data_IF_842394636304
#
_entry.id   IF_842394636304
#
_cell.length_a   1.000
_cell.length_b   1.000
_cell.length_c   1.000
_cell.angle_alpha   90.00
_cell.angle_beta   90.00
_cell.angle_gamma   90.00
#
_symmetry.space_group_name_H-M   'P 1'
#
loop_
_entity.id
_entity.type
_entity.pdbx_description
1 polymer ?
#
# COMPACT_ATOMS: atom_id res chain seq x y z
N UNK A 1 -3.99 -13.13 5.38
CA UNK A 1 -4.82 -12.22 4.64
C UNK A 1 -5.30 -12.22 3.81
N UNK A 2 -6.30 -12.69 3.04
CA UNK A 2 -6.85 -13.12 1.50
C UNK A 2 -6.63 -11.95 1.05
N UNK A 3 -6.76 -11.71 -0.48
CA UNK A 3 -6.91 -10.40 -1.51
C UNK A 3 -8.49 -9.91 -1.06
N UNK A 4 -9.15 -10.68 -0.81
CA UNK A 4 -10.64 -9.95 -0.35
C UNK A 4 -10.80 -9.33 0.89
N UNK A 5 -9.45 -10.16 1.69
CA UNK A 5 -9.90 -9.56 3.31
C UNK A 5 -9.09 -7.53 3.32
N UNK A 6 -8.04 -7.50 2.03
CA UNK A 6 -7.90 -5.77 1.97
C UNK A 6 -9.09 -5.50 1.65
N UNK A 7 -10.30 -5.86 1.08
CA UNK A 7 -11.17 -4.88 0.37
C UNK A 7 -12.29 -4.86 1.00
N UNK A 8 -12.06 -5.92 2.40
CA UNK A 8 -13.49 -6.48 3.16
C UNK A 8 -13.84 -4.74 4.05
N UNK A 9 -12.94 -3.65 4.14
CA UNK A 9 -12.82 -2.72 4.90
C UNK A 9 -12.59 -3.02 6.27
N UNK A 10 -12.60 -4.23 6.75
CA UNK A 10 -12.07 -4.41 8.63
C UNK A 10 -10.85 -4.83 8.53
N UNK A 11 -9.82 -3.70 8.30
CA UNK A 11 -8.13 -3.61 8.07
C UNK A 11 -8.00 -3.91 9.96
N UNK A 12 -8.70 -3.59 11.02
CA UNK A 12 -8.30 -3.17 12.51
C UNK A 12 -8.99 -4.12 13.59
N UNK A 13 -9.96 -5.35 12.65
CA UNK A 13 -10.73 -6.07 13.91
C UNK A 13 -10.55 -7.12 13.03
N UNK A 14 -9.91 -8.13 13.59
CA UNK A 14 -8.45 -7.86 14.20
C UNK A 14 -7.42 -7.26 13.80
N UNK A 15 -6.63 -6.68 14.44
CA UNK A 15 -5.08 -6.15 13.38
C UNK A 15 -4.87 -8.08 12.63
N UNK A 16 -4.37 -7.37 11.70
CA UNK A 16 -3.50 -8.43 10.64
C UNK A 16 -2.41 -8.68 11.53
N UNK A 17 -1.82 -9.99 11.58
CA UNK A 17 -0.47 -10.46 11.84
C UNK A 17 0.50 -9.57 11.47
N UNK A 18 1.35 -9.53 12.08
CA UNK A 18 2.58 -8.81 11.49
C UNK A 18 3.59 -10.31 10.30
N UNK A 19 3.54 -9.20 9.36
CA UNK A 19 4.06 -10.42 7.74
C UNK A 19 5.48 -10.50 8.04
N UNK A 20 5.47 -11.27 8.79
CA UNK A 20 7.24 -12.64 8.79
C UNK A 20 7.16 -13.48 7.61
N UNK A 21 6.51 -13.93 6.95
CA UNK A 21 6.73 -14.63 5.61
C UNK A 21 7.46 -13.75 4.68
N UNK A 22 6.65 -12.53 4.14
CA UNK A 22 6.51 -11.74 3.55
C UNK A 22 8.29 -10.76 3.44
N UNK A 23 8.38 -10.36 4.98
CA UNK A 23 9.37 -9.71 5.74
C UNK A 23 10.45 -11.04 4.86
N UNK A 24 10.77 -12.28 5.38
CA UNK A 24 11.35 -12.76 5.12
C UNK A 24 12.27 -12.76 3.92
N UNK A 25 11.97 -12.52 2.86
CA UNK A 25 11.86 -12.61 1.37
C UNK A 25 12.89 -11.99 1.47
N UNK A 26 14.52 -12.29 0.35
CA UNK A 26 15.23 -11.36 0.18
C UNK A 26 14.99 -10.72 -0.91
N UNK A 27 14.78 -9.24 -1.06
CA UNK A 27 14.60 -8.19 -1.73
C UNK A 27 15.55 -7.12 -1.24
N UNK A 28 15.31 -6.74 -2.26
CA UNK A 28 16.30 -5.19 -2.25
C UNK A 28 15.27 -4.37 -1.55
N UNK A 29 16.44 -3.61 -0.75
CA UNK A 29 15.72 -2.78 0.70
C UNK A 29 16.36 -1.66 0.22
N UNK A 30 15.07 -0.26 0.49
CA UNK A 30 15.26 1.50 0.60
C UNK A 30 16.46 1.66 1.48
N UNK A 31 17.54 2.60 1.33
CA UNK A 31 18.67 2.92 2.01
C UNK A 31 17.71 3.27 3.57
N UNK A 32 18.42 3.38 4.51
CA UNK A 32 17.64 4.46 5.60
C UNK A 32 17.43 5.67 5.27
N UNK A 33 16.05 6.79 5.44
CA UNK A 33 16.11 7.80 5.55
C UNK A 33 17.17 8.31 6.75
N UNK A 34 18.04 9.18 6.30
CA UNK A 34 18.53 10.09 7.43
C UNK A 34 18.07 11.55 7.26
N UNK A 35 16.87 11.38 8.20
CA UNK A 35 16.01 12.68 8.35
C UNK A 35 16.58 13.03 9.91
N UNK A 36 16.88 13.94 10.74
CA UNK A 36 17.12 14.00 11.80
C UNK A 36 15.86 14.50 12.35
N UNK A 37 15.24 13.73 12.69
CA UNK A 37 14.36 13.96 13.63
C UNK A 37 14.19 14.44 15.00
N UNK A 38 13.69 15.63 15.67
CA UNK A 38 13.79 15.73 17.30
C UNK A 38 12.58 15.18 17.87
N UNK A 39 12.88 15.21 19.35
CA UNK A 39 12.10 14.08 20.05
C UNK A 39 9.89 14.70 19.50
N UNK A 40 10.09 15.99 19.17
CA UNK A 40 8.44 16.16 18.59
C UNK A 40 8.22 16.10 17.79
N UNK A 41 9.10 16.00 16.70
CA UNK A 41 8.48 15.39 15.28
C UNK A 41 8.37 14.39 15.32
N UNK A 42 9.16 13.07 15.96
CA UNK A 42 9.04 11.70 15.86
C UNK A 42 7.78 11.49 16.15
N UNK A 43 7.33 12.40 17.66
CA UNK A 43 5.82 12.07 18.39
C UNK A 43 4.80 12.25 17.23
N UNK A 44 5.27 13.38 16.61
CA UNK A 44 4.27 14.18 15.41
C UNK A 44 3.92 12.66 14.57
N UNK A 45 5.38 12.11 13.96
CA UNK A 45 5.03 11.52 12.87
C UNK A 45 4.71 9.92 13.34
N UNK A 46 4.82 9.82 14.44
CA UNK A 46 3.69 8.46 15.35
C UNK A 46 2.36 8.98 15.18
N UNK A 47 2.09 10.11 15.70
CA UNK A 47 0.18 10.61 15.81
C UNK A 47 0.11 11.04 14.38
N UNK A 48 0.84 11.30 13.60
CA UNK A 48 0.49 11.51 11.56
C UNK A 48 -0.46 10.02 11.73
N UNK A 49 0.73 9.13 11.75
CA UNK A 49 -0.12 7.52 11.37
C UNK A 49 -0.98 6.85 12.12
N UNK A 50 -1.03 7.18 13.05
CA UNK A 50 -2.59 7.04 14.26
C UNK A 50 -3.47 7.20 14.00
N UNK A 51 -3.17 8.75 12.90
CA UNK A 51 -5.44 9.35 12.69
C UNK A 51 -5.85 8.09 11.59
N UNK A 52 -4.98 7.52 11.17
CA UNK A 52 -5.58 6.36 10.23
C UNK A 52 -6.07 4.83 10.94
N UNK A 53 -5.65 5.12 12.43
CA UNK A 53 -5.71 3.69 12.93
C UNK A 53 -7.24 3.74 14.30
N UNK A 54 -8.01 2.96 14.13
CA UNK A 54 -8.68 3.34 15.97
C UNK A 54 -7.71 3.26 17.24
N UNK A 55 -7.86 4.16 18.08
CA UNK A 55 -7.31 4.30 18.78
C UNK A 55 -7.11 2.80 20.15
N UNK A 56 -7.99 1.62 20.14
CA UNK A 56 -7.80 0.59 21.09
C UNK A 56 -6.59 -0.04 20.11
N UNK A 57 -5.71 0.49 18.95
CA UNK A 57 -4.86 -0.20 18.72
C UNK A 57 -3.64 0.81 18.90
N UNK A 58 -3.47 1.87 19.61
CA UNK A 58 -2.60 3.12 19.35
C UNK A 58 -1.94 2.41 20.01
N UNK A 59 -1.88 2.34 21.11
CA UNK A 59 -0.48 1.47 22.04
C UNK A 59 0.06 0.48 21.65
N UNK A 60 0.05 -0.65 20.91
CA UNK A 60 0.60 -1.23 19.48
C UNK A 60 1.00 -0.86 18.89
N UNK A 61 0.28 -0.06 18.15
CA UNK A 61 1.04 0.40 16.95
C UNK A 61 2.26 1.52 17.14
N UNK A 62 2.08 2.26 18.10
CA UNK A 62 2.55 3.40 18.06
C UNK A 62 4.42 3.10 18.86
N UNK A 63 4.18 1.66 19.20
CA UNK A 63 5.84 0.72 19.27
C UNK A 63 6.42 0.58 18.06
N UNK A 64 5.15 -0.21 17.41
CA UNK A 64 6.18 -0.50 16.23
C UNK A 64 6.47 0.61 15.48
N UNK A 65 5.67 1.57 14.88
CA UNK A 65 6.06 3.04 14.44
C UNK A 65 7.19 3.96 14.48
N UNK A 66 7.23 3.32 16.45
CA UNK A 66 8.49 3.93 17.04
C UNK A 66 9.60 3.71 16.27
N UNK A 67 9.52 2.32 16.49
CA UNK A 67 10.87 1.25 16.41
C UNK A 67 10.99 1.45 14.51
N UNK A 68 10.30 1.53 13.67
CA UNK A 68 10.25 1.53 12.29
C UNK A 68 11.04 2.98 12.48
N UNK A 69 10.33 4.34 12.40
CA UNK A 69 11.15 5.31 12.49
C UNK A 69 12.70 5.27 12.83
N UNK A 70 12.92 4.46 13.68
CA UNK A 70 14.22 4.69 14.49
C UNK A 70 15.19 3.35 13.38
N UNK A 71 14.51 2.33 12.86
CA UNK A 71 15.40 1.56 12.43
C UNK A 71 15.56 2.15 10.61
N UNK A 72 14.69 2.60 9.72
CA UNK A 72 14.36 3.42 8.68
C UNK A 72 14.15 4.44 8.58
N UNK A 73 14.28 5.20 9.23
CA UNK A 73 14.16 6.39 9.16
C UNK A 73 12.65 7.00 7.98
N UNK A 74 12.15 5.95 8.48
CA UNK A 74 10.45 6.25 7.75
C UNK A 74 9.51 5.27 8.77
N UNK A 75 7.97 5.16 8.37
CA UNK A 75 7.08 4.51 9.10
C UNK A 75 6.11 4.15 7.68
N UNK A 76 6.51 2.59 7.49
CA UNK A 76 6.26 2.13 6.21
C UNK A 76 4.78 1.18 7.22
N UNK A 77 4.40 1.25 7.93
CA UNK A 77 3.64 0.44 8.61
C UNK A 77 4.01 -0.82 8.69
N UNK A 78 4.56 -1.45 8.41
CA UNK A 78 4.82 -3.27 7.96
C UNK A 78 3.46 -4.33 8.48
N UNK A 79 3.14 -4.38 9.30
CA UNK A 79 2.12 -4.80 9.74
C UNK A 79 0.77 -4.81 8.49
N UNK A 80 0.61 -3.83 7.92
CA UNK A 80 -0.55 -3.96 6.94
C UNK A 80 0.23 -4.39 5.53
N UNK A 81 1.54 -5.09 5.52
CA UNK A 81 1.72 -5.53 3.94
C UNK A 81 1.45 -6.67 4.02
N UNK A 82 0.96 -6.98 3.14
CA UNK A 82 0.33 -8.59 2.55
C UNK A 82 1.22 -9.56 3.02
N UNK A 83 0.92 -10.63 3.95
CA UNK A 83 1.82 -11.64 4.04
C UNK A 83 2.25 -12.55 3.06
N UNK A 84 1.77 -12.41 1.63
CA UNK A 84 1.61 -13.17 0.85
C UNK A 84 1.97 -12.53 -0.76
N UNK A 85 3.22 -13.10 -1.70
CA UNK A 85 3.84 -12.60 -2.43
C UNK A 85 3.27 -11.66 -3.33
N UNK A 86 3.72 -10.22 -3.50
CA UNK A 86 3.72 -8.60 -3.99
C UNK A 86 4.04 -9.26 -5.14
N UNK A 87 2.84 -10.04 -5.94
CA UNK A 87 2.27 -10.21 -7.38
C UNK A 87 1.55 -9.72 -7.79
N UNK A 88 0.69 -8.95 -8.79
CA UNK A 88 -0.41 -9.25 -9.11
C UNK A 88 -1.07 -10.32 -9.42
N UNK A 89 -2.29 -10.84 -9.20
CA UNK A 89 -3.07 -12.38 -9.83
C UNK A 89 -4.07 -11.90 -11.47
N UNK A 90 -3.98 -12.69 -11.50
CA UNK A 90 -4.69 -12.91 -12.93
C UNK A 90 -6.24 -11.60 -12.89
N UNK A 91 -6.54 -10.93 -13.31
CA UNK A 91 -7.18 -9.79 -13.63
C UNK A 91 -8.75 -10.31 -13.07
N UNK A 92 -8.85 -11.41 -13.59
CA UNK A 92 -10.37 -12.05 -13.06
C UNK A 92 -10.31 -12.42 -11.55
N UNK A 93 -9.14 -12.53 -10.72
CA UNK A 93 -9.27 -12.81 -9.49
C UNK A 93 -9.29 -11.61 -8.89
N UNK A 94 -9.33 -10.58 -9.38
CA UNK A 94 -8.94 -9.16 -8.73
C UNK A 94 -10.35 -8.35 -8.52
N UNK A 95 -10.45 -8.15 -7.48
CA UNK A 95 -11.96 -7.54 -7.02
C UNK A 95 -12.27 -6.45 -7.23
N UNK A 96 -13.51 -6.10 -8.26
CA UNK A 96 -13.74 -4.40 -8.56
C UNK A 96 -15.48 -5.12 -9.16
N UNK A 97 -15.89 -3.66 -9.31
CA UNK A 97 -16.97 -3.58 -10.16
C UNK A 97 -17.19 -3.46 -11.37
N UNK A 98 -16.07 -3.57 -12.12
CA UNK A 98 -16.15 -3.20 -13.08
C UNK A 98 -14.51 -3.88 -13.72
N UNK A 99 -14.50 -4.38 -15.01
CA UNK A 99 -12.76 -4.28 -15.45
C UNK A 99 -12.49 -3.43 -15.60
N UNK A 100 -12.58 -2.25 -15.68
CA UNK A 100 -11.65 -0.73 -16.13
C UNK A 100 -11.41 -0.73 -14.40
N UNK A 101 -11.44 -1.15 -13.23
CA UNK A 101 -11.42 -0.85 -12.02
C UNK A 101 -10.66 -1.86 -11.54
N UNK A 102 -10.62 -2.73 -11.96
CA UNK A 102 -9.74 -4.45 -11.41
C UNK A 102 -8.73 -3.90 -12.42
N UNK A 103 -8.47 -3.35 -13.66
CA UNK A 103 -7.35 -2.91 -14.34
C UNK A 103 -6.34 -1.70 -13.48
N UNK A 104 -6.91 -1.00 -13.37
CA UNK A 104 -6.22 0.22 -12.35
C UNK A 104 -5.72 -0.55 -11.23
N UNK A 105 -6.24 -1.31 -10.30
CA UNK A 105 -5.70 -2.12 -9.08
C UNK A 105 -4.49 -3.00 -9.91
N UNK A 106 -4.84 -3.91 -10.40
CA UNK A 106 -3.66 -4.48 -11.58
C UNK A 106 -2.42 -3.79 -12.02
N UNK A 107 -2.73 -2.71 -11.81
CA UNK A 107 -1.86 -1.97 -12.19
C UNK A 107 -0.64 -1.19 -10.77
N UNK A 108 -1.63 -1.01 -10.04
CA UNK A 108 -1.03 -0.81 -8.75
C UNK A 108 -0.46 -1.72 -8.01
N UNK A 109 -1.08 -2.91 -8.47
CA UNK A 109 -0.48 -4.19 -7.58
C UNK A 109 1.17 -4.46 -8.50
N UNK A 110 0.65 -4.02 -9.79
CA UNK A 110 2.45 -4.60 -10.98
C UNK A 110 3.37 -3.51 -10.52
N UNK A 111 3.06 -2.47 -10.21
CA UNK A 111 3.77 -1.34 -9.70
C UNK A 111 4.92 -1.74 -7.90
N UNK A 112 4.39 -2.96 -7.78
CA UNK A 112 4.66 -3.17 -6.39
C UNK A 112 5.60 -5.12 -6.83
N UNK A 113 5.69 -5.34 -7.79
CA UNK A 113 6.25 -6.67 -8.04
C UNK A 113 7.75 -6.38 -7.79
N UNK A 114 8.29 -7.19 -6.81
CA UNK A 114 9.70 -7.19 -6.95
C UNK A 114 10.59 -7.46 -8.60
N UNK A 115 10.35 -7.57 -9.33
CA UNK A 115 10.86 -7.61 -11.03
C UNK A 115 10.94 -6.64 -11.59
N UNK A 116 9.93 -5.36 -10.89
CA UNK A 116 9.45 -3.88 -11.51
C UNK A 116 10.09 -3.13 -10.11
N UNK A 117 9.41 -3.04 -9.03
CA UNK A 117 9.75 -2.07 -8.01
C UNK A 117 11.64 -2.26 -7.44
N UNK A 118 12.07 -1.30 -7.25
CA UNK A 118 13.50 -0.93 -7.05
C UNK A 118 13.24 -1.50 -5.52
N UNK A 119 12.56 -0.87 -4.67
CA UNK A 119 12.48 -1.58 -3.51
C UNK A 119 10.60 -2.07 -3.03
N UNK A 120 10.03 -3.06 -3.29
CA UNK A 120 8.83 -3.68 -3.57
C UNK A 120 7.98 -3.39 -1.65
N UNK A 121 8.84 -3.65 -0.79
CA UNK A 121 8.20 -3.62 0.26
C UNK A 121 8.67 -2.17 1.08
N UNK A 122 9.06 -1.50 0.68
CA UNK A 122 9.08 0.06 0.95
C UNK A 122 8.18 1.00 -0.10
N UNK A 123 7.47 0.30 -0.68
CA UNK A 123 6.77 0.94 -2.07
C UNK A 123 7.44 2.09 -2.80
N UNK A 124 8.61 1.88 -3.26
CA UNK A 124 9.37 2.17 -4.12
C UNK A 124 9.51 1.80 -5.57
N UNK A 125 8.99 2.24 -6.25
CA UNK A 125 8.98 1.99 -7.74
C UNK A 125 10.25 2.26 -8.35
N UNK A 126 10.92 3.30 -8.58
CA UNK A 126 12.10 3.70 -9.26
C UNK A 126 12.63 5.12 -8.31
N UNK A 127 14.06 5.45 -8.84
CA UNK A 127 14.64 6.85 -8.29
C UNK A 127 14.96 6.77 -6.96
N UNK A 128 15.38 5.58 -6.35
CA UNK A 128 15.89 5.53 -5.08
C UNK A 128 14.56 6.08 -3.87
N UNK A 129 13.90 7.22 -4.35
CA UNK A 129 12.74 7.69 -3.38
C UNK A 129 11.26 7.92 -4.04
N UNK A 130 10.68 7.19 -5.49
CA UNK A 130 9.66 7.52 -6.15
C UNK A 130 8.38 6.37 -5.67
N UNK A 131 7.93 6.96 -4.41
CA UNK A 131 7.15 5.99 -3.93
C UNK A 131 5.41 6.18 -4.36
N UNK A 132 4.89 5.16 -4.30
CA UNK A 132 3.88 5.10 -4.57
C UNK A 132 2.32 5.51 -3.87
N UNK A 133 2.94 4.78 -2.39
CA UNK A 133 2.02 5.47 -1.06
C UNK A 133 3.23 5.34 -0.23
N UNK A 134 3.02 6.21 0.83
CA UNK A 134 3.88 6.47 1.69
C UNK A 134 4.14 5.26 2.55
N UNK A 135 3.22 4.51 3.18
CA UNK A 135 3.00 3.38 4.16
C UNK A 135 1.79 2.43 3.54
N UNK A 136 1.71 0.81 4.29
CA UNK A 136 0.96 0.30 3.73
C UNK A 136 -0.65 0.31 4.24
N UNK A 137 -0.51 1.19 5.24
CA UNK A 137 -2.11 1.56 5.25
C UNK A 137 -2.77 2.43 4.65
N UNK A 138 -2.14 2.98 3.90
CA UNK A 138 -2.56 3.92 2.59
C UNK A 138 -3.15 3.25 1.93
N UNK A 139 -1.94 2.42 1.05
CA UNK A 139 -1.85 1.00 -0.26
C UNK A 139 -3.46 0.46 0.43
N UNK A 140 -3.81 0.30 1.71
CA UNK A 140 -4.60 -0.69 1.98
C UNK A 140 -6.15 -0.09 2.08
N UNK A 141 -6.06 0.90 2.22
CA UNK A 141 -7.53 1.87 2.37
C UNK A 141 -7.52 2.72 1.60
N UNK A 142 -6.59 3.44 -0.06
CA UNK A 142 -7.24 3.97 -1.02
C UNK A 142 -7.05 3.04 -1.99
N UNK A 143 -6.69 1.98 -2.17
CA UNK A 143 -6.51 1.28 -3.47
C UNK A 143 -8.11 0.76 -4.11
N UNK A 144 -9.22 0.50 -3.22
CA UNK A 144 -10.62 0.55 -3.38
C UNK A 144 -10.71 1.93 -4.20
N UNK A 145 -10.43 2.67 -3.26
CA UNK A 145 -11.03 4.48 -3.57
C UNK A 145 -10.42 4.93 -4.56
N UNK A 146 -9.23 4.81 -4.90
CA UNK A 146 -8.63 5.37 -6.10
C UNK A 146 -9.02 4.52 -7.27
N UNK A 147 -9.09 3.71 -7.63
CA UNK A 147 -9.61 2.51 -8.31
C UNK A 147 -11.21 3.03 -8.62
N UNK A 148 -12.22 3.38 -8.19
CA UNK A 148 -13.58 4.03 -8.23
C UNK A 148 -13.14 5.43 -8.41
N UNK A 149 -12.22 6.36 -7.72
CA UNK A 149 -12.52 7.63 -8.06
C UNK A 149 -12.02 7.54 -9.84
N UNK A 150 -10.77 7.33 -10.18
CA UNK A 150 -10.20 7.17 -11.42
C UNK A 150 -11.13 6.89 -11.73
N UNK A 151 -11.92 5.66 -12.29
CA UNK A 151 -13.32 4.89 -12.72
C UNK A 151 -14.24 6.25 -13.59
N UNK A 152 -14.51 7.11 -12.17
CA UNK A 152 -15.23 8.03 -12.09
C UNK A 152 -15.20 9.05 -12.79
N UNK A 153 -13.64 9.73 -12.42
CA UNK A 153 -13.04 10.72 -13.45
C UNK A 153 -12.95 10.14 -15.08
N UNK A 154 -12.65 9.30 -15.45
CA UNK A 154 -12.17 8.78 -16.20
C UNK A 154 -13.62 8.98 -17.72
N UNK A 155 -14.84 8.22 -16.84
CA UNK A 155 -16.63 8.38 -17.18
C UNK A 155 -17.09 9.70 -17.38
N UNK A 156 -16.26 10.71 -16.50
CA UNK A 156 -16.91 12.11 -16.65
C UNK A 156 -16.14 12.68 -17.57
N UNK A 157 -15.01 12.44 -18.11
CA UNK A 157 -14.56 12.94 -19.20
C UNK A 157 -14.63 12.28 -20.46
N UNK A 158 -15.49 11.05 -20.21
CA UNK A 158 -15.94 11.08 -21.74
C UNK A 158 -14.77 9.40 -22.15
N UNK A 159 -14.13 9.36 -21.38
CA UNK A 159 -13.13 8.42 -21.99
C UNK A 159 -13.63 7.14 -22.43
N UNK A 160 -14.79 6.20 -21.89
CA UNK A 160 -15.20 5.38 -21.39
C UNK A 160 -16.80 5.25 -22.60
N UNK A 161 -16.58 6.56 -23.59
CA UNK A 161 -18.13 6.32 -25.06
C UNK A 161 -17.61 5.10 -25.82
N UNK A 162 -18.43 4.28 -25.80
CA UNK A 162 -18.16 3.43 -26.94
C UNK A 162 -17.61 1.96 -26.87
N UNK A 163 -18.07 0.83 -26.80
CA UNK A 163 -17.69 -0.60 -26.43
C UNK A 163 -15.74 -0.98 -27.42
N UNK A 164 -15.49 0.04 -27.90
CA UNK A 164 -14.55 -0.49 -29.28
C UNK A 164 -13.22 -0.32 -28.70
N UNK A 165 -12.46 0.73 -28.00
CA UNK A 165 -11.05 0.21 -27.54
C UNK A 165 -11.08 -0.13 -26.60
N UNK A 166 -10.26 -1.49 -27.08
CA UNK A 166 -8.70 -2.45 -26.36
C UNK A 166 -8.26 -0.81 -26.56
N UNK A 167 -7.53 -0.77 -25.30
CA UNK A 167 -6.27 -0.44 -24.49
C UNK A 167 -5.20 -1.58 -25.27
N UNK A 168 -4.23 -1.13 -26.28
CA UNK A 168 -3.15 -1.87 -26.81
C UNK A 168 -2.06 -1.89 -25.55
N UNK A 169 -1.45 -2.52 -24.96
CA UNK A 169 -0.58 -2.87 -23.90
C UNK A 169 0.58 -3.05 -24.47
#
# INVERSE_FOLDING_TARGET
MDLKDLTSGNLFSPLPEYPNRQRSVKVARAPVRNVPLNNHEKKLAIANMLRYVPSQHHEQLAKEFADELKQYGHIYAFRFMPNYPLKAPPLSEIPGKCEQARAIILMILNNLDPEVAQFPQELVIYGGNGQIFSNWIQESIEDDKKAQSVVTFMKEKGWFASESQRFFW
#
